data_IF_129030694579
#
_entry.id   IF_129030694579
#
_cell.length_a   1.000
_cell.length_b   1.000
_cell.length_c   1.000
_cell.angle_alpha   90.00
_cell.angle_beta   90.00
_cell.angle_gamma   90.00
#
_symmetry.space_group_name_H-M   'P 1'
#
loop_
_entity.id
_entity.type
_entity.pdbx_description
1 polymer ?
#
# COMPACT_ATOMS: atom_id res chain seq x y z
N UNK A 1 26.18 11.70 3.65
CA UNK A 1 25.30 11.49 4.57
C UNK A 1 24.30 11.47 5.23
N UNK A 2 23.90 12.94 5.74
CA UNK A 2 22.91 13.63 5.91
C UNK A 2 21.50 13.09 5.31
N UNK A 3 21.97 13.96 4.07
CA UNK A 3 20.90 13.46 2.44
C UNK A 3 20.48 11.87 2.20
N UNK A 4 21.43 11.21 2.94
CA UNK A 4 20.90 9.66 2.35
C UNK A 4 19.98 9.36 3.56
N UNK A 5 20.61 9.29 4.88
CA UNK A 5 19.49 9.56 6.16
C UNK A 5 17.88 10.05 5.71
N UNK A 6 17.95 11.37 5.62
CA UNK A 6 16.70 12.12 5.07
C UNK A 6 15.90 11.18 4.07
N UNK A 7 16.46 10.81 3.00
CA UNK A 7 15.87 10.33 1.99
C UNK A 7 15.16 8.58 2.65
N UNK A 8 16.14 8.01 2.95
CA UNK A 8 15.26 6.49 3.78
C UNK A 8 14.38 6.73 4.49
N UNK A 9 14.52 7.91 5.59
CA UNK A 9 13.17 8.34 6.40
C UNK A 9 11.76 8.68 5.81
N UNK A 10 12.20 9.46 4.86
CA UNK A 10 11.01 9.98 3.96
C UNK A 10 10.35 8.91 3.08
N UNK A 11 11.41 7.64 2.43
CA UNK A 11 10.76 6.71 1.82
C UNK A 11 9.89 5.49 3.06
N UNK A 12 10.56 5.28 4.24
CA UNK A 12 9.95 4.59 4.62
C UNK A 12 8.94 5.31 5.01
N UNK A 13 8.83 6.46 5.92
CA UNK A 13 7.23 6.99 5.99
C UNK A 13 6.12 7.04 4.87
N UNK A 14 6.68 7.33 3.55
CA UNK A 14 5.59 7.40 2.79
C UNK A 14 5.10 5.82 2.12
N UNK A 15 6.25 4.70 2.60
CA UNK A 15 5.69 3.45 2.25
C UNK A 15 4.98 2.72 3.30
N UNK A 16 4.93 3.28 4.83
CA UNK A 16 4.26 3.12 5.51
C UNK A 16 2.77 3.42 5.10
N UNK A 17 2.58 4.82 4.87
CA UNK A 17 1.28 5.78 5.02
C UNK A 17 0.92 4.92 3.62
N UNK A 18 1.73 4.71 2.59
CA UNK A 18 1.21 4.56 1.45
C UNK A 18 0.34 2.97 1.18
N UNK A 19 1.19 2.15 1.87
CA UNK A 19 0.59 0.97 2.16
C UNK A 19 -1.05 0.94 3.37
N UNK A 20 -0.77 1.96 4.36
CA UNK A 20 -2.15 1.77 4.75
C UNK A 20 -3.53 2.32 3.95
N UNK A 21 -2.67 3.56 3.01
CA UNK A 21 -3.79 3.74 2.71
C UNK A 21 -4.49 3.27 1.37
N UNK A 22 -3.55 2.14 0.85
CA UNK A 22 -4.19 1.02 -0.05
C UNK A 22 -5.16 0.06 0.57
N UNK A 23 -4.19 -0.79 1.91
CA UNK A 23 -5.58 -1.35 2.53
C UNK A 23 -6.55 -1.21 2.55
N UNK A 24 -6.55 0.18 3.32
CA UNK A 24 -8.06 0.72 3.80
C UNK A 24 -9.08 1.17 2.75
N UNK A 25 -8.49 1.49 1.68
CA UNK A 25 -9.13 1.83 0.26
C UNK A 25 -9.88 0.83 -0.22
N UNK A 26 -8.73 -0.16 -0.21
CA UNK A 26 -9.28 -1.69 -1.07
C UNK A 26 -10.45 -2.44 -0.46
N UNK A 27 -9.94 -2.46 1.60
CA UNK A 27 -11.41 -2.92 2.25
C UNK A 27 -12.96 -2.00 1.92
N UNK A 28 -12.56 -1.21 1.97
CA UNK A 28 -13.85 0.34 1.70
C UNK A 28 -14.58 -0.46 0.37
N UNK A 29 -13.53 -0.59 -0.31
CA UNK A 29 -13.78 -1.74 -2.01
C UNK A 29 -14.51 -2.72 -2.05
N UNK A 30 -13.83 -3.33 -1.50
CA UNK A 30 -14.20 -4.95 -1.19
C UNK A 30 -15.54 -5.13 -0.67
N UNK A 31 -16.24 -4.01 0.58
CA UNK A 31 -17.04 -4.34 1.18
C UNK A 31 -18.41 -3.66 0.19
N UNK A 32 -17.82 -2.28 -0.56
CA UNK A 32 -19.11 -1.99 -1.48
C UNK A 32 -19.46 -2.79 -2.88
N UNK A 33 -18.31 -3.71 -3.14
CA UNK A 33 -18.45 -4.86 -3.91
C UNK A 33 -18.89 -6.12 -4.02
N UNK A 34 -19.51 -5.79 -2.32
CA UNK A 34 -19.51 -7.49 -1.96
C UNK A 34 -18.81 -8.25 -2.01
N UNK A 35 -17.39 -8.12 -2.14
CA UNK A 35 -16.30 -9.28 -2.12
C UNK A 35 -15.53 -9.22 -1.03
N UNK A 36 -14.94 -10.50 -0.37
CA UNK A 36 -14.36 -10.49 0.52
C UNK A 36 -13.23 -9.78 0.82
N UNK A 37 -12.37 -9.23 1.77
CA UNK A 37 -11.53 -8.05 1.78
C UNK A 37 -10.00 -8.80 1.23
N UNK A 38 -10.40 -10.15 1.67
CA UNK A 38 -9.27 -11.17 1.51
C UNK A 38 -8.38 -11.15 -0.35
N UNK A 39 -9.61 -11.34 -1.30
CA UNK A 39 -9.29 -11.28 -2.83
C UNK A 39 -9.26 -9.54 -3.11
N UNK A 40 -9.08 -8.46 -2.56
CA UNK A 40 -8.77 -7.61 -2.87
C UNK A 40 -7.17 -7.50 -2.37
N UNK A 41 -6.90 -8.17 -1.14
CA UNK A 41 -5.78 -8.15 -0.85
C UNK A 41 -4.53 -8.93 -1.78
N UNK A 42 -5.17 -9.90 -1.80
CA UNK A 42 -4.69 -10.78 -2.86
C UNK A 42 -4.01 -10.03 -4.27
N UNK A 43 -5.09 -9.39 -4.54
CA UNK A 43 -5.12 -8.17 -6.07
C UNK A 43 -5.02 -6.93 -6.36
N UNK A 44 -5.17 -6.42 -5.33
CA UNK A 44 -4.56 -4.96 -5.26
C UNK A 44 -3.32 -4.60 -4.76
N UNK A 45 -2.81 -5.32 -3.43
CA UNK A 45 -1.57 -5.41 -2.83
C UNK A 45 -0.40 -6.52 -3.84
N UNK A 46 -0.86 -7.01 -4.36
CA UNK A 46 0.00 -8.03 -5.31
C UNK A 46 0.55 -7.26 -6.70
N UNK A 47 -0.61 -6.44 -7.28
CA UNK A 47 -0.05 -5.27 -7.86
C UNK A 47 0.29 -4.53 -7.82
N UNK A 48 0.21 -3.91 -6.48
CA UNK A 48 0.73 -2.69 -5.82
C UNK A 48 2.43 -3.02 -5.12
N UNK A 49 2.59 -4.06 -4.99
CA UNK A 49 3.91 -4.51 -4.89
C UNK A 49 4.79 -4.88 -5.71
N UNK A 50 4.25 -5.44 -7.02
CA UNK A 50 4.97 -5.13 -8.31
C UNK A 50 4.65 -3.92 -9.44
N UNK A 51 4.13 -2.64 -8.82
CA UNK A 51 4.23 -1.27 -9.89
C UNK A 51 5.54 -0.70 -9.58
N UNK A 52 6.26 -1.06 -8.49
CA UNK A 52 7.44 -0.36 -8.62
C UNK A 52 8.41 -0.86 -8.64
N UNK A 53 8.57 -2.29 -9.31
CA UNK A 53 9.49 -3.10 -9.86
C UNK A 53 9.10 -2.68 -11.26
#
# INVERSE_FOLDING_TARGET
MFWIIASLIAGAIMLYFGSEWLVRGGKGLALRLGITPFVIGLTVLAFGSSAPE
#
